data_IF_798530260982
#
_entry.id   IF_798530260982
#
_cell.length_a   1.000
_cell.length_b   1.000
_cell.length_c   1.000
_cell.angle_alpha   90.00
_cell.angle_beta   90.00
_cell.angle_gamma   90.00
#
_symmetry.space_group_name_H-M   'P 1'
#
loop_
_entity.id
_entity.type
_entity.pdbx_description
1 polymer ?
#
# COMPACT_ATOMS: atom_id res chain seq x y z
N UNK A 1 -19.23 10.61 -18.31
CA UNK A 1 -19.70 9.70 -17.68
C UNK A 1 -18.98 7.75 -18.18
N UNK A 2 -18.94 8.10 -19.86
CA UNK A 2 -18.70 6.67 -19.93
C UNK A 2 -17.10 6.50 -19.60
N UNK A 3 -16.44 7.32 -20.14
CA UNK A 3 -14.49 6.98 -19.87
C UNK A 3 -14.35 6.38 -18.35
N UNK A 4 -15.31 7.42 -17.34
CA UNK A 4 -14.94 6.85 -15.99
C UNK A 4 -15.17 5.29 -15.37
N UNK A 5 -16.15 5.45 -16.04
CA UNK A 5 -17.07 3.81 -16.13
C UNK A 5 -16.20 2.74 -16.52
N UNK A 6 -15.71 3.11 -17.97
CA UNK A 6 -14.60 2.00 -19.00
C UNK A 6 -13.64 2.11 -18.19
N UNK A 7 -13.29 3.24 -17.22
CA UNK A 7 -11.88 2.99 -16.67
C UNK A 7 -11.93 1.98 -15.31
N UNK A 8 -13.04 2.85 -14.29
CA UNK A 8 -13.23 1.76 -13.65
C UNK A 8 -13.51 0.37 -13.40
N UNK A 9 -14.23 -0.51 -15.02
CA UNK A 9 -14.14 -1.84 -15.15
C UNK A 9 -12.81 -2.34 -15.64
N UNK A 10 -12.00 -1.34 -16.69
CA UNK A 10 -10.63 -2.00 -16.39
C UNK A 10 -9.97 -1.96 -15.46
N UNK A 11 -9.79 -1.13 -14.96
CA UNK A 11 -9.30 -1.49 -13.20
C UNK A 11 -9.64 -2.25 -12.42
N UNK A 12 -10.84 -2.54 -12.66
CA UNK A 12 -11.70 -4.30 -11.61
C UNK A 12 -10.80 -5.16 -12.31
N UNK A 13 -10.90 -5.40 -13.86
CA UNK A 13 -10.21 -6.60 -14.32
C UNK A 13 -8.75 -6.65 -14.26
N UNK A 14 -8.15 -5.69 -14.07
CA UNK A 14 -6.87 -5.78 -13.94
C UNK A 14 -6.11 -6.59 -12.30
N UNK A 15 -7.42 -5.73 -11.02
CA UNK A 15 -6.97 -6.26 -10.01
C UNK A 15 -7.87 -7.97 -9.82
N UNK A 16 -8.76 -8.07 -10.29
CA UNK A 16 -9.17 -9.27 -10.55
C UNK A 16 -7.91 -10.32 -10.72
N UNK A 17 -7.55 -10.20 -11.79
CA UNK A 17 -6.34 -11.16 -12.20
C UNK A 17 -5.66 -11.08 -11.58
N UNK A 18 -4.94 -10.11 -10.99
CA UNK A 18 -3.85 -9.69 -10.53
C UNK A 18 -3.99 -11.03 -8.55
N UNK A 19 -5.31 -10.90 -8.15
CA UNK A 19 -5.95 -11.50 -7.12
C UNK A 19 -5.86 -12.97 -7.59
N UNK A 20 -6.15 -13.31 -8.81
CA UNK A 20 -5.88 -14.64 -9.16
C UNK A 20 -4.52 -15.30 -9.37
N UNK A 21 -3.78 -14.25 -9.90
CA UNK A 21 -2.60 -14.82 -9.68
C UNK A 21 -1.84 -15.07 -8.72
N UNK A 22 -1.88 -13.74 -7.89
CA UNK A 22 -1.60 -14.10 -6.34
C UNK A 22 -1.82 -15.44 -5.72
N UNK A 23 -3.03 -15.81 -5.91
CA UNK A 23 -3.50 -17.34 -5.29
C UNK A 23 -2.56 -18.32 -5.97
N UNK A 24 -3.12 -18.64 -7.07
CA UNK A 24 -2.28 -19.44 -7.75
C UNK A 24 -0.83 -19.71 -7.97
N UNK A 25 -0.36 -18.42 -7.24
CA UNK A 25 1.21 -18.41 -7.20
C UNK A 25 1.69 -18.49 -5.28
N UNK A 26 0.51 -18.61 -4.32
CA UNK A 26 0.36 -18.92 -3.30
C UNK A 26 1.12 -17.71 -2.38
N UNK A 27 0.48 -16.47 -2.79
CA UNK A 27 1.41 -15.04 -2.51
C UNK A 27 0.27 -13.99 -2.13
N UNK A 28 -1.00 -14.78 -1.33
CA UNK A 28 -2.14 -14.31 -0.97
C UNK A 28 -2.60 -13.80 1.07
N UNK A 29 -1.22 -14.45 1.37
CA UNK A 29 -1.35 -14.25 2.72
C UNK A 29 -1.21 -12.62 3.24
N UNK A 30 -1.71 -12.66 4.47
CA UNK A 30 -1.98 -10.67 5.14
C UNK A 30 -0.95 -10.48 4.80
N UNK A 31 0.54 -11.00 5.22
CA UNK A 31 1.96 -10.16 5.11
C UNK A 31 2.92 -10.63 4.44
N UNK A 32 2.17 -11.82 2.90
CA UNK A 32 3.23 -11.89 1.89
C UNK A 32 4.47 -10.60 1.14
N UNK A 33 3.00 -9.46 1.10
CA UNK A 33 4.64 -8.65 0.27
C UNK A 33 5.42 -8.44 1.85
N UNK A 34 5.40 -8.08 2.61
CA UNK A 34 6.68 -7.59 3.62
C UNK A 34 7.56 -8.97 3.93
N UNK A 35 7.11 -10.00 3.76
CA UNK A 35 7.99 -11.13 4.00
C UNK A 35 8.59 -10.99 2.37
N UNK A 36 8.38 -10.99 1.44
CA UNK A 36 8.53 -11.60 0.01
C UNK A 36 9.27 -10.18 -0.82
N UNK A 37 8.96 -8.77 -0.90
CA UNK A 37 8.86 -8.24 -1.78
C UNK A 37 10.42 -7.25 -2.57
N UNK A 38 11.26 -7.66 -1.14
CA UNK A 38 12.62 -6.95 -1.12
C UNK A 38 13.71 -8.23 -0.68
N UNK A 39 13.80 -9.49 -0.89
CA UNK A 39 14.84 -10.01 -0.74
C UNK A 39 16.47 -9.86 -0.56
N UNK A 40 16.77 -8.23 -0.85
CA UNK A 40 17.65 -7.94 -0.41
C UNK A 40 17.13 -7.54 1.74
N UNK A 41 15.85 -6.97 1.41
CA UNK A 41 15.55 -6.46 3.08
C UNK A 41 14.94 -7.60 4.21
N UNK A 42 14.39 -9.06 3.32
CA UNK A 42 13.77 -9.44 4.13
C UNK A 42 13.75 -10.47 4.43
N UNK A 43 15.11 -11.61 3.23
CA UNK A 43 15.58 -12.35 3.49
C UNK A 43 16.56 -12.57 4.57
N UNK A 44 16.32 -14.03 5.25
CA UNK A 44 17.12 -14.73 6.01
C UNK A 44 18.15 -15.45 6.05
N UNK A 45 19.41 -15.50 6.37
CA UNK A 45 19.76 -16.92 6.09
C UNK A 45 20.08 -17.61 7.35
N UNK A 46 20.39 -18.75 6.84
CA UNK A 46 20.22 -20.08 8.17
C UNK A 46 21.09 -19.66 9.66
N UNK A 47 22.34 -19.10 8.76
CA UNK A 47 23.27 -18.84 10.33
C UNK A 47 23.12 -16.91 10.53
N UNK A 48 21.89 -16.83 10.12
CA UNK A 48 22.29 -14.98 10.42
C UNK A 48 21.86 -14.53 11.98
N UNK A 49 22.67 -13.96 12.61
CA UNK A 49 22.22 -13.71 14.31
C UNK A 49 21.12 -12.69 14.37
N UNK A 50 20.51 -13.30 15.27
CA UNK A 50 19.25 -12.07 15.46
C UNK A 50 19.87 -10.96 15.85
N UNK A 51 18.84 -9.86 14.92
CA UNK A 51 19.50 -8.55 15.53
C UNK A 51 18.21 -8.01 16.50
N UNK A 52 18.52 -7.11 17.45
CA UNK A 52 17.28 -6.24 18.11
C UNK A 52 16.42 -6.00 17.23
N UNK A 53 16.95 -5.60 16.13
CA UNK A 53 15.94 -4.24 14.96
C UNK A 53 16.47 -5.41 14.47
N UNK A 54 15.58 -6.39 13.30
CA UNK A 54 15.66 -6.66 12.02
C UNK A 54 15.67 -6.00 11.10
N UNK A 55 14.81 -4.69 10.80
CA UNK A 55 14.91 -3.65 9.89
C UNK A 55 14.60 -1.94 10.33
N UNK A 56 15.37 -1.36 9.49
CA UNK A 56 15.14 -0.34 9.34
C UNK A 56 14.70 0.51 8.40
N UNK A 57 13.66 1.37 8.42
CA UNK A 57 12.90 2.29 7.10
C UNK A 57 13.23 3.60 7.56
N UNK A 58 13.25 4.34 6.00
CA UNK A 58 12.82 5.64 5.94
C UNK A 58 12.03 5.49 5.19
N UNK A 59 10.59 6.26 5.57
CA UNK A 59 9.84 6.39 4.44
C UNK A 59 9.57 7.68 4.42
N UNK A 60 9.62 8.11 3.02
CA UNK A 60 9.14 9.06 3.02
C UNK A 60 7.72 9.39 2.99
N UNK A 61 7.18 9.77 3.41
CA UNK A 61 5.63 10.20 3.85
C UNK A 61 4.75 10.79 2.65
N UNK A 62 5.49 10.94 1.30
CA UNK A 62 4.56 11.77 0.17
C UNK A 62 4.47 13.12 0.66
N UNK A 63 5.31 14.01 1.21
CA UNK A 63 5.25 14.89 2.22
C UNK A 63 5.20 16.07 0.82
N UNK A 64 6.19 15.84 -0.15
CA UNK A 64 5.94 16.48 -1.54
C UNK A 64 5.03 16.75 -2.21
N UNK A 65 3.37 16.15 -2.20
CA UNK A 65 2.49 16.18 -2.06
C UNK A 65 1.85 17.17 -1.87
N UNK A 66 2.05 17.93 -0.74
CA UNK A 66 1.16 18.99 -0.03
C UNK A 66 2.49 19.86 -0.62
N UNK A 67 3.06 20.01 -1.31
CA UNK A 67 3.57 21.28 -1.72
C UNK A 67 2.91 22.39 -2.72
N UNK A 68 1.78 21.93 -3.56
CA UNK A 68 0.98 22.07 -4.12
C UNK A 68 0.01 23.39 -3.67
N UNK A 69 0.19 24.13 -4.51
CA UNK A 69 -0.62 25.64 -3.84
C UNK A 69 -2.28 25.27 -3.78
N UNK A 70 -3.03 25.63 -2.51
CA UNK A 70 -4.17 25.74 -2.70
C UNK A 70 -5.35 26.18 -3.64
N UNK A 71 -4.64 26.96 -4.46
CA UNK A 71 -5.07 27.63 -5.86
C UNK A 71 -5.44 26.43 -6.97
N UNK A 72 -4.28 25.57 -7.12
CA UNK A 72 -3.84 24.36 -7.93
C UNK A 72 -5.28 23.36 -7.91
N UNK A 73 -5.54 22.82 -6.60
CA UNK A 73 -6.69 21.82 -5.61
C UNK A 73 -7.28 22.63 -5.63
N UNK A 74 -8.84 23.07 -6.09
CA UNK A 74 -10.09 24.12 -6.13
C UNK A 74 -10.69 23.75 -4.89
N UNK A 75 -11.15 24.90 -3.88
CA UNK A 75 -11.31 25.50 -2.54
C UNK A 75 -12.07 23.58 -1.87
N UNK A 76 -12.67 23.11 -2.86
CA UNK A 76 -13.63 22.19 -2.08
C UNK A 76 -12.50 20.51 -2.16
N UNK A 77 -12.83 20.09 -0.99
CA UNK A 77 -11.77 18.83 -1.00
C UNK A 77 -12.60 17.67 -1.82
N UNK A 78 -11.63 17.18 -2.72
CA UNK A 78 -12.72 15.84 -3.44
C UNK A 78 -12.66 14.59 -2.75
N UNK A 79 -13.00 13.94 -1.77
CA UNK A 79 -13.49 12.93 -1.40
C UNK A 79 -13.16 11.68 -2.09
N UNK A 80 -12.28 10.97 -1.83
CA UNK A 80 -12.00 9.67 -2.93
C UNK A 80 -12.80 8.92 -1.96
N UNK A 81 -14.31 8.31 -2.43
CA UNK A 81 -14.74 7.30 -2.27
C UNK A 81 -14.15 5.90 -2.73
N UNK A 82 -13.42 5.66 -3.42
CA UNK A 82 -12.98 4.41 -3.84
C UNK A 82 -12.09 4.01 -2.71
N UNK A 83 -12.13 2.52 -2.39
CA UNK A 83 -11.48 1.51 -1.32
C UNK A 83 -10.40 1.12 -2.25
N UNK A 84 -9.09 1.03 -1.28
CA UNK A 84 -7.74 0.41 -2.05
C UNK A 84 -7.60 -1.13 -2.36
N UNK A 85 -7.56 -1.38 -3.62
CA UNK A 85 -7.94 -2.73 -3.62
C UNK A 85 -6.52 -3.92 -3.55
N UNK A 86 -5.64 -2.88 -2.89
CA UNK A 86 -4.43 -3.49 -2.29
C UNK A 86 -3.89 -3.74 -1.31
N UNK A 87 -3.75 -4.38 -0.48
CA UNK A 87 -2.90 -4.42 1.48
C UNK A 87 -1.57 -3.86 1.11
N UNK A 88 -1.70 -2.99 0.19
CA UNK A 88 -0.40 -1.17 0.34
C UNK A 88 -1.26 -0.02 1.44
N UNK A 89 -2.58 -0.17 1.14
CA UNK A 89 -3.13 0.91 2.35
C UNK A 89 -3.45 0.35 3.46
N UNK A 90 -3.09 0.77 4.51
CA UNK A 90 -4.22 0.04 6.03
C UNK A 90 -4.97 1.64 6.32
N UNK A 91 -5.91 0.96 6.62
CA UNK A 91 -6.99 1.46 7.10
C UNK A 91 -6.65 2.83 7.89
N UNK A 92 -7.83 4.29 8.05
CA UNK A 92 -6.84 5.31 8.66
C UNK A 92 -7.54 5.05 10.48
N UNK A 93 -8.57 3.61 10.64
CA UNK A 93 -9.09 3.54 11.92
C UNK A 93 -7.94 2.54 12.77
N UNK A 94 -7.34 1.79 11.46
CA UNK A 94 -5.72 0.81 12.12
C UNK A 94 -4.80 1.74 12.34
N UNK A 95 -4.20 2.87 11.66
CA UNK A 95 -3.12 3.73 12.12
C UNK A 95 -3.74 4.57 12.75
N UNK A 96 -4.55 5.10 13.13
CA UNK A 96 -4.92 5.75 14.52
C UNK A 96 -4.75 5.20 15.93
N UNK A 97 -4.77 3.43 15.32
CA UNK A 97 -4.74 3.22 17.01
C UNK A 97 -3.51 2.94 17.78
N UNK A 98 -2.33 3.71 16.76
CA UNK A 98 -1.14 4.11 17.05
C UNK A 98 -0.76 5.37 17.17
N UNK A 99 -1.69 6.03 17.64
CA UNK A 99 -1.09 7.86 17.69
C UNK A 99 -0.70 7.94 18.65
N UNK A 100 -0.82 7.35 19.99
CA UNK A 100 -0.65 7.72 20.71
C UNK A 100 0.84 7.02 21.80
N UNK A 101 1.38 5.91 20.82
CA UNK A 101 2.42 4.81 21.08
C UNK A 101 3.79 5.90 20.58
N UNK A 102 4.25 6.42 20.85
CA UNK A 102 5.47 7.19 20.44
C UNK A 102 6.18 7.66 22.08
#
# INVERSE_FOLDING_TARGET
>A
VQLTIAYDVYLNILGRVDCQLKKALGRDSDNWRMLNSCPACFYRLEDEPVLDFDWLVSIDGNNSLKRWDTSTYGVSPRVDTRRPRSDYWLDDAYVDHFKYEV
#
